data_IF_897298474977
#
_entry.id   IF_897298474977
#
_cell.length_a   1.000
_cell.length_b   1.000
_cell.length_c   1.000
_cell.angle_alpha   90.00
_cell.angle_beta   90.00
_cell.angle_gamma   90.00
#
_symmetry.space_group_name_H-M   'P 1'
#
loop_
_entity.id
_entity.type
_entity.pdbx_description
1 polymer ?
#
# COMPACT_ATOMS: atom_id res chain seq x y z
N UNK A 1 -3.22 -5.20 2.22
CA UNK A 1 -3.87 -5.32 3.43
C UNK A 1 -3.80 -6.14 4.60
N UNK A 2 -2.73 -6.96 4.74
CA UNK A 2 -2.54 -8.17 5.24
C UNK A 2 -0.90 -7.04 5.52
N UNK A 3 -0.18 -6.24 5.01
CA UNK A 3 0.71 -5.40 5.63
C UNK A 3 0.43 -5.02 6.98
N UNK A 4 -0.89 -4.37 7.05
CA UNK A 4 -1.12 -3.63 8.51
C UNK A 4 -0.64 -4.25 9.72
N UNK A 5 -1.15 -5.84 9.37
CA UNK A 5 -1.05 -6.43 10.61
C UNK A 5 0.47 -6.80 10.77
N UNK A 6 1.55 -7.08 9.83
CA UNK A 6 2.57 -7.04 10.01
C UNK A 6 3.13 -5.78 10.72
N UNK A 7 3.05 -4.55 10.17
CA UNK A 7 2.89 -3.08 10.45
C UNK A 7 2.98 -3.31 12.33
N UNK A 8 1.68 -3.57 12.47
CA UNK A 8 1.38 -3.60 13.94
C UNK A 8 2.29 -4.41 14.78
N UNK A 9 2.44 -5.77 14.32
CA UNK A 9 3.32 -6.79 14.94
C UNK A 9 4.59 -5.90 15.09
N UNK A 10 5.66 -5.66 14.31
CA UNK A 10 6.87 -4.88 13.87
C UNK A 10 6.69 -4.22 15.09
N UNK A 11 5.43 -3.01 14.73
CA UNK A 11 5.63 -1.56 15.76
C UNK A 11 5.47 -2.42 17.17
N UNK A 12 4.58 -3.26 17.69
CA UNK A 12 4.89 -3.56 18.85
C UNK A 12 6.04 -4.26 19.73
N UNK A 13 7.15 -4.83 19.01
CA UNK A 13 8.23 -5.68 19.36
C UNK A 13 9.10 -4.38 19.39
N UNK A 14 9.42 -3.59 18.25
CA UNK A 14 10.61 -2.58 17.97
C UNK A 14 10.34 -1.33 18.27
N UNK A 15 9.05 -0.72 18.72
CA UNK A 15 8.70 0.75 19.27
C UNK A 15 7.79 0.75 20.70
N UNK A 16 7.15 -0.35 21.05
CA UNK A 16 6.79 -0.63 22.34
C UNK A 16 5.23 -0.37 21.96
N UNK A 17 4.72 -0.06 21.25
CA UNK A 17 3.26 0.74 20.88
C UNK A 17 2.19 -0.86 21.00
N UNK A 18 1.28 0.03 21.61
CA UNK A 18 0.16 -0.57 22.12
C UNK A 18 -0.98 -0.62 21.19
N UNK A 19 -1.44 -1.26 20.23
CA UNK A 19 -2.72 -0.88 19.35
C UNK A 19 -3.85 -1.00 20.19
N UNK A 20 -4.68 0.13 20.17
CA UNK A 20 -5.64 0.42 21.23
C UNK A 20 -7.22 -0.85 20.97
N UNK A 21 -7.91 -1.39 21.43
CA UNK A 21 -9.22 -2.46 21.54
C UNK A 21 -9.87 -2.00 20.07
N UNK A 22 -10.16 -0.04 20.18
CA UNK A 22 -10.90 -0.23 18.97
C UNK A 22 -10.32 0.00 17.56
N UNK A 23 -9.33 -0.12 17.60
CA UNK A 23 -8.27 -0.09 16.00
C UNK A 23 -8.06 -1.43 15.69
N UNK A 24 -8.12 -2.80 16.71
CA UNK A 24 -8.43 -3.96 16.24
C UNK A 24 -9.81 -4.33 15.95
N UNK A 25 -10.83 -4.20 16.06
CA UNK A 25 -12.04 -4.20 15.57
C UNK A 25 -12.11 -3.34 14.70
N UNK A 26 -12.08 -2.43 14.30
CA UNK A 26 -12.18 -1.71 13.21
C UNK A 26 -11.06 -2.31 12.10
N UNK A 27 -9.82 -2.41 12.10
CA UNK A 27 -9.17 -3.42 11.31
C UNK A 27 -9.73 -5.02 11.08
N UNK A 28 -10.07 -5.88 12.16
CA UNK A 28 -11.02 -7.29 11.65
C UNK A 28 -11.89 -6.39 10.72
N UNK A 29 -13.03 -5.75 11.07
CA UNK A 29 -14.13 -5.39 9.88
C UNK A 29 -13.79 -5.02 8.26
N UNK A 30 -12.56 -4.66 8.90
CA UNK A 30 -12.23 -3.84 7.31
C UNK A 30 -11.47 -5.10 6.63
N UNK A 31 -10.57 -5.71 6.91
CA UNK A 31 -9.92 -6.79 6.78
C UNK A 31 -11.01 -8.25 6.57
N UNK A 32 -11.88 -8.19 6.96
CA UNK A 32 -13.60 -9.01 6.05
C UNK A 32 -13.80 -8.23 4.90
N UNK A 33 -14.27 -7.39 5.15
CA UNK A 33 -14.84 -6.56 4.12
C UNK A 33 -13.72 -6.57 2.56
N UNK A 34 -12.04 -6.79 3.02
CA UNK A 34 -11.52 -6.64 1.79
C UNK A 34 -11.33 -8.54 1.63
N UNK A 35 -11.60 -9.21 2.35
CA UNK A 35 -11.93 -10.78 1.75
C UNK A 35 -13.31 -11.13 0.93
N UNK A 36 -14.55 -10.08 1.12
CA UNK A 36 -15.47 -10.41 0.25
C UNK A 36 -14.86 -9.82 -0.73
N UNK A 37 -14.61 -8.73 -0.83
CA UNK A 37 -14.09 -7.81 -2.60
C UNK A 37 -12.85 -9.26 -3.19
N UNK A 38 -12.67 -9.90 -2.63
CA UNK A 38 -11.42 -10.88 -2.92
C UNK A 38 -12.52 -12.01 -3.33
N UNK A 39 -13.08 -12.68 -2.26
CA UNK A 39 -14.08 -13.94 -2.92
C UNK A 39 -14.30 -13.82 -4.61
N UNK A 40 -14.94 -12.48 -5.01
CA UNK A 40 -15.23 -12.68 -6.76
C UNK A 40 -13.85 -12.73 -7.76
N UNK A 41 -12.94 -12.82 -7.15
CA UNK A 41 -11.48 -12.12 -7.99
C UNK A 41 -10.03 -13.37 -7.50
N UNK A 42 -10.74 -14.48 -6.27
CA UNK A 42 -9.69 -15.73 -6.87
C UNK A 42 -10.06 -17.02 -7.74
N UNK A 43 -9.28 -16.52 -8.96
CA UNK A 43 -9.18 -17.61 -9.74
C UNK A 43 -7.93 -18.16 -9.69
N UNK A 44 -8.21 -19.55 -8.61
CA UNK A 44 -7.17 -20.06 -8.38
C UNK A 44 -5.86 -19.90 -7.80
N UNK A 45 -6.14 -20.57 -6.25
CA UNK A 45 -4.74 -20.57 -5.34
C UNK A 45 -3.54 -21.17 -5.77
N UNK A 46 -3.05 -20.22 -6.40
CA UNK A 46 -1.68 -20.70 -6.72
C UNK A 46 -0.14 -20.67 -5.28
N UNK A 47 0.10 -21.36 -4.85
CA UNK A 47 1.13 -21.20 -3.55
C UNK A 47 2.41 -20.13 -3.68
N UNK A 48 2.89 -20.20 -5.20
CA UNK A 48 3.77 -19.20 -5.58
C UNK A 48 3.39 -17.59 -5.25
N UNK A 49 2.46 -17.22 -5.86
CA UNK A 49 2.52 -15.55 -5.69
C UNK A 49 1.78 -15.61 -4.28
N UNK A 50 0.92 -16.11 -3.67
CA UNK A 50 0.28 -16.09 -2.54
C UNK A 50 1.66 -16.09 -1.38
N UNK A 51 3.17 -16.84 -1.58
CA UNK A 51 3.99 -16.40 -0.53
C UNK A 51 4.64 -15.39 -0.78
N UNK A 52 4.82 -14.84 -2.51
CA UNK A 52 5.37 -13.26 -2.56
C UNK A 52 4.79 -12.26 -2.32
N UNK A 53 3.17 -12.62 -2.22
CA UNK A 53 3.00 -10.94 -1.77
C UNK A 53 2.70 -10.80 -0.43
N UNK A 54 3.20 -12.24 0.30
CA UNK A 54 2.89 -12.16 2.27
C UNK A 54 4.36 -11.87 2.20
N UNK A 55 5.43 -12.12 1.69
CA UNK A 55 6.45 -11.30 1.52
C UNK A 55 6.59 -9.91 1.11
N UNK A 56 6.12 -9.63 0.39
CA UNK A 56 5.63 -8.04 0.21
C UNK A 56 4.95 -7.46 1.23
N UNK A 57 3.94 -7.87 1.62
CA UNK A 57 3.00 -7.08 3.04
C UNK A 57 4.18 -6.94 4.34
N UNK A 58 5.25 -7.98 4.67
CA UNK A 58 6.22 -8.34 5.33
C UNK A 58 6.91 -7.05 5.60
N UNK A 59 7.87 -7.09 4.06
CA UNK A 59 8.83 -6.17 3.58
C UNK A 59 8.44 -4.52 3.89
N UNK A 60 7.13 -4.52 3.48
CA UNK A 60 6.28 -3.21 3.62
C UNK A 60 5.86 -2.76 5.17
N UNK A 61 5.88 -3.93 6.06
CA UNK A 61 5.36 -3.54 7.73
C UNK A 61 6.74 -2.86 8.25
N UNK A 62 8.00 -4.13 7.39
CA UNK A 62 9.45 -3.44 7.88
C UNK A 62 9.29 -1.93 7.42
N UNK A 63 9.35 -1.26 6.34
CA UNK A 63 10.00 -0.43 5.79
C UNK A 63 9.06 0.81 6.38
N UNK A 64 7.59 0.80 6.84
CA UNK A 64 6.42 1.64 7.60
C UNK A 64 7.51 1.75 8.87
N UNK A 65 8.03 0.68 9.95
CA UNK A 65 9.10 0.90 11.27
C UNK A 65 10.10 1.69 10.71
N UNK A 66 11.12 0.98 10.02
CA UNK A 66 12.03 2.24 9.20
C UNK A 66 11.87 3.70 8.92
N UNK A 67 10.51 3.73 8.49
CA UNK A 67 10.59 5.15 8.36
C UNK A 67 9.97 6.05 9.49
N UNK A 68 9.49 5.07 10.46
CA UNK A 68 9.46 6.08 11.75
C UNK A 68 10.59 5.76 12.44
N UNK A 69 11.64 4.92 12.91
CA UNK A 69 12.91 4.84 13.38
C UNK A 69 13.66 6.41 13.13
N UNK A 70 13.65 6.67 11.56
CA UNK A 70 14.22 7.75 10.82
C UNK A 70 14.07 8.86 11.52
N UNK A 71 12.86 8.80 12.21
CA UNK A 71 12.54 10.28 12.94
C UNK A 71 12.30 11.63 12.03
N UNK A 72 12.63 12.52 12.22
CA UNK A 72 12.71 13.98 11.45
C UNK A 72 13.73 14.20 10.54
N UNK A 73 13.56 13.24 9.30
CA UNK A 73 14.18 13.02 7.94
C UNK A 73 12.98 14.17 7.24
N UNK A 74 14.09 15.08 6.07
CA UNK A 74 12.94 15.43 4.73
C UNK A 74 12.19 14.53 4.18
N UNK A 75 11.16 14.10 3.93
CA UNK A 75 10.13 13.48 3.28
C UNK A 75 10.40 12.86 1.90
N UNK A 76 11.33 14.13 1.37
CA UNK A 76 11.12 13.89 -0.45
C UNK A 76 12.89 13.27 -0.60
N UNK A 77 13.45 13.91 0.62
CA UNK A 77 14.90 13.13 0.20
C UNK A 77 14.96 11.73 1.02
N UNK A 78 14.09 11.26 2.18
CA UNK A 78 14.22 10.31 2.51
C UNK A 78 13.48 8.86 1.13
N UNK A 79 12.35 9.61 0.52
CA UNK A 79 11.81 8.95 -0.52
C UNK A 79 13.02 8.67 -2.01
N UNK A 80 13.91 9.92 -2.00
CA UNK A 80 14.87 9.85 -3.22
C UNK A 80 16.29 8.58 -2.98
N UNK A 81 16.06 9.09 -1.87
CA UNK A 81 17.97 8.69 -1.61
C UNK A 81 17.47 6.79 -1.54
N UNK A 82 16.19 6.45 -0.74
CA UNK A 82 15.92 5.24 -0.69
C UNK A 82 15.54 4.40 -2.05
N UNK A 83 14.99 5.07 -2.85
CA UNK A 83 14.89 4.95 -4.04
C UNK A 83 15.83 4.34 -4.82
N UNK A 84 16.90 5.22 -5.00
CA UNK A 84 18.34 5.21 -5.51
C UNK A 84 18.55 3.90 -5.03
N UNK A 85 18.66 2.47 -3.62
CA UNK A 85 19.05 1.88 -3.47
C UNK A 85 17.96 0.92 -3.89
N UNK A 86 16.68 0.57 -4.45
CA UNK A 86 16.14 -0.08 -5.13
C UNK A 86 16.25 -0.15 -6.53
N UNK A 87 17.46 0.81 -7.29
CA UNK A 87 17.78 0.65 -8.48
C UNK A 87 18.59 -0.52 -8.74
N UNK A 88 19.91 -1.10 -8.02
CA UNK A 88 20.52 -2.31 -8.53
C UNK A 88 19.49 -3.57 -8.50
N UNK A 89 18.89 -3.65 -6.89
CA UNK A 89 18.59 -4.89 -6.88
C UNK A 89 16.89 -5.35 -8.36
N UNK A 90 16.19 -4.11 -8.67
CA UNK A 90 15.28 -4.18 -9.60
C UNK A 90 15.76 -4.55 -10.77
N UNK A 91 17.04 -3.88 -11.26
CA UNK A 91 17.70 -3.94 -12.39
C UNK A 91 18.43 -5.04 -12.87
N UNK A 92 18.77 -6.12 -11.85
CA UNK A 92 19.19 -7.35 -12.02
C UNK A 92 18.01 -8.56 -11.83
N UNK A 93 16.63 -7.53 -11.39
CA UNK A 93 15.81 -8.40 -11.41
C UNK A 93 14.94 -8.67 -12.36
N UNK A 94 15.04 -7.68 -12.95
CA UNK A 94 14.19 -7.11 -14.77
C UNK A 94 15.29 -7.63 -15.18
N UNK A 95 16.48 -7.72 -15.33
CA UNK A 95 17.73 -8.80 -16.53
C UNK A 95 17.27 -10.16 -16.34
N UNK A 96 17.05 -10.62 -15.46
CA UNK A 96 16.92 -12.08 -14.65
C UNK A 96 15.56 -12.53 -15.38
N UNK A 97 14.49 -11.46 -15.13
CA UNK A 97 13.02 -12.22 -15.60
C UNK A 97 12.54 -11.93 -16.89
N UNK A 98 13.07 -10.44 -17.12
CA UNK A 98 12.34 -9.87 -18.54
C UNK A 98 13.29 -10.43 -19.63
N UNK A 99 15.03 -10.45 -19.30
CA UNK A 99 16.12 -10.77 -20.47
C UNK A 99 16.75 -9.66 -20.78
N UNK A 100 17.81 -9.12 -21.09
CA UNK A 100 18.92 -8.18 -21.65
C UNK A 100 18.55 -7.71 -23.17
N UNK A 101 17.64 -8.21 -23.84
CA UNK A 101 17.35 -7.83 -25.06
C UNK A 101 16.46 -6.75 -25.12
N UNK A 102 14.91 -7.18 -24.12
CA UNK A 102 14.18 -5.89 -23.76
C UNK A 102 14.55 -4.39 -22.94
N UNK A 103 15.85 -4.92 -22.10
CA UNK A 103 15.87 -3.75 -21.40
C UNK A 103 16.80 -2.78 -22.43
N UNK A 104 17.42 -3.69 -23.99
CA UNK A 104 18.11 -2.50 -24.42
C UNK A 104 17.15 -1.83 -25.38
N UNK A 105 15.79 -2.74 -26.05
CA UNK A 105 14.84 -2.98 -26.34
C UNK A 105 13.83 -0.81 -26.01
N UNK A 106 14.03 -1.21 -24.57
CA UNK A 106 13.43 -0.07 -23.54
C UNK A 106 14.26 0.83 -23.89
N UNK A 107 15.43 1.14 -23.35
CA UNK A 107 16.78 2.12 -23.65
C UNK A 107 16.75 2.56 -25.00
N UNK A 108 16.83 1.93 -26.43
CA UNK A 108 17.14 2.44 -27.54
C UNK A 108 15.81 2.71 -28.15
N UNK A 109 14.40 2.48 -27.81
CA UNK A 109 13.57 3.03 -28.43
C UNK A 109 12.50 3.55 -27.73
N UNK A 110 12.83 4.33 -26.66
CA UNK A 110 11.73 5.01 -26.24
C UNK A 110 10.56 5.72 -26.39
N UNK A 111 9.39 5.57 -26.57
CA UNK A 111 8.09 6.40 -26.59
C UNK A 111 7.86 7.34 -25.88
N UNK A 112 7.04 8.41 -26.40
CA UNK A 112 6.53 9.29 -25.34
C UNK A 112 5.42 8.53 -24.19
N UNK A 113 5.09 7.85 -24.56
CA UNK A 113 4.04 6.98 -23.37
C UNK A 113 4.85 6.47 -22.49
N UNK A 114 5.73 5.48 -22.96
CA UNK A 114 6.82 5.17 -21.72
C UNK A 114 7.45 6.48 -20.87
N UNK A 115 7.67 7.40 -21.12
CA UNK A 115 8.05 8.78 -21.15
C UNK A 115 7.48 9.64 -19.95
N UNK A 116 5.19 9.29 -20.23
CA UNK A 116 4.36 9.73 -19.75
C UNK A 116 4.43 8.98 -18.69
N UNK A 117 4.78 7.62 -18.55
CA UNK A 117 4.21 6.47 -17.46
C UNK A 117 5.55 6.61 -16.73
N UNK A 118 6.47 6.72 -17.02
CA UNK A 118 7.76 6.73 -15.74
C UNK A 118 7.74 8.21 -15.45
N UNK A 119 7.01 9.66 -15.88
CA UNK A 119 6.87 10.87 -15.15
C UNK A 119 5.87 10.62 -13.96
N UNK A 120 4.67 9.89 -14.61
CA UNK A 120 3.47 9.75 -13.86
C UNK A 120 3.92 8.73 -12.64
N UNK A 121 4.52 7.96 -12.71
CA UNK A 121 4.99 6.75 -11.31
C UNK A 121 5.85 7.82 -10.40
N UNK A 122 6.80 8.21 -11.24
CA UNK A 122 7.99 8.66 -10.01
C UNK A 122 7.36 9.94 -9.03
N UNK A 123 6.72 11.22 -10.03
CA UNK A 123 6.46 12.46 -9.84
C UNK A 123 5.15 12.08 -9.15
N UNK A 124 4.23 11.83 -9.75
CA UNK A 124 2.60 11.75 -8.87
C UNK A 124 2.46 10.30 -8.14
N UNK A 125 2.39 9.21 -8.15
CA UNK A 125 2.38 8.05 -7.81
C UNK A 125 3.51 8.03 -6.36
N UNK A 126 4.37 8.04 -6.40
CA UNK A 126 5.66 8.17 -6.00
C UNK A 126 6.01 9.26 -4.88
N UNK A 127 6.56 10.21 -5.38
CA UNK A 127 6.80 11.61 -5.05
C UNK A 127 5.52 12.44 -4.11
N UNK A 128 4.81 12.45 -5.02
CA UNK A 128 3.56 13.41 -4.38
C UNK A 128 2.55 12.15 -3.32
N UNK A 129 2.37 10.85 -3.99
CA UNK A 129 2.08 10.13 -3.32
C UNK A 129 2.47 9.68 -1.75
N UNK A 130 3.63 9.35 -2.23
CA UNK A 130 4.68 8.84 -0.61
C UNK A 130 4.72 10.00 0.11
N UNK A 131 5.37 10.76 -0.45
CA UNK A 131 5.48 12.14 -0.02
C UNK A 131 4.21 12.66 1.06
N UNK A 132 3.20 12.89 0.51
CA UNK A 132 2.10 13.40 0.96
C UNK A 132 1.47 12.45 2.16
N UNK A 133 1.60 10.95 2.36
CA UNK A 133 1.40 9.86 3.78
C UNK A 133 2.27 10.25 4.23
N UNK A 134 4.05 10.13 4.24
CA UNK A 134 5.06 10.52 5.15
C UNK A 134 4.85 11.97 6.09
N UNK A 135 4.52 13.28 4.93
CA UNK A 135 3.64 14.34 5.43
C UNK A 135 2.57 14.03 6.49
N UNK A 136 1.77 13.65 6.05
CA UNK A 136 0.57 13.11 7.28
C UNK A 136 1.03 12.05 8.28
N UNK A 137 1.99 11.28 8.31
CA UNK A 137 2.17 10.49 9.56
C UNK A 137 3.40 11.16 10.36
N UNK A 138 3.74 12.25 9.45
CA UNK A 138 5.09 13.37 10.36
C UNK A 138 4.16 14.57 11.25
N UNK A 139 3.13 14.24 11.26
CA UNK A 139 2.04 15.71 11.98
C UNK A 139 0.78 15.34 12.14
N UNK A 140 0.53 13.97 12.36
CA UNK A 140 -0.57 13.20 12.95
C UNK A 140 -0.35 12.14 13.31
N UNK A 141 -1.05 11.49 14.72
CA UNK A 141 -0.70 10.06 15.12
C UNK A 141 -0.96 9.11 13.80
N UNK A 142 -0.38 8.38 13.78
CA UNK A 142 -0.13 6.87 12.77
C UNK A 142 -1.28 6.89 12.81
N UNK A 143 -1.77 6.27 13.80
CA UNK A 143 -3.23 5.22 14.13
C UNK A 143 -4.47 6.52 13.21
N UNK A 144 -4.20 7.73 13.08
CA UNK A 144 -5.33 8.49 12.62
C UNK A 144 -5.42 8.46 11.20
N UNK A 145 -3.92 8.30 10.33
CA UNK A 145 -3.48 8.14 8.97
C UNK A 145 -3.30 6.77 8.65
N UNK A 146 -3.25 5.73 9.01
CA UNK A 146 -3.11 4.48 8.64
C UNK A 146 -4.28 3.70 8.58
N UNK A 147 -5.60 4.34 8.61
CA UNK A 147 -6.71 3.96 8.18
C UNK A 147 -7.08 4.37 7.24
N UNK A 148 -6.74 5.33 6.37
CA UNK A 148 -7.39 5.71 4.98
C UNK A 148 -6.52 5.11 3.94
N UNK A 149 -5.43 3.92 4.35
CA UNK A 149 -5.36 3.17 3.42
C UNK A 149 -6.01 2.13 3.43
N UNK A 150 -7.18 1.87 4.12
CA UNK A 150 -8.30 1.07 3.17
C UNK A 150 -9.31 1.54 2.50
N UNK A 151 -9.00 2.95 2.10
CA UNK A 151 -10.06 3.49 0.74
C UNK A 151 -9.08 3.30 -0.48
N UNK A 152 -7.88 1.95 -0.41
CA UNK A 152 -6.89 2.12 -1.84
C UNK A 152 -7.72 1.12 -2.26
N UNK A 153 -8.53 -0.04 -2.04
CA UNK A 153 -8.48 -1.11 -2.50
C UNK A 153 -10.26 -0.19 -2.93
N UNK A 154 -11.18 0.39 -2.51
CA UNK A 154 -12.56 0.87 -3.29
C UNK A 154 -11.99 1.90 -4.11
N UNK A 155 -10.78 2.71 -4.08
CA UNK A 155 -10.18 3.63 -5.50
C UNK A 155 -9.97 2.95 -6.64
N UNK A 156 -9.48 1.65 -6.14
CA UNK A 156 -9.19 1.08 -7.42
C UNK A 156 -10.27 0.04 -7.77
N UNK A 157 -11.42 0.00 -6.95
CA UNK A 157 -12.54 -0.60 -8.07
C UNK A 157 -13.05 0.34 -8.70
N UNK A 158 -13.36 1.56 -7.83
CA UNK A 158 -14.05 2.57 -8.62
C UNK A 158 -13.05 3.10 -10.29
N UNK A 159 -11.82 3.04 -9.81
CA UNK A 159 -10.86 3.39 -10.84
C UNK A 159 -10.99 2.13 -12.38
N UNK A 160 -11.34 1.08 -11.77
CA UNK A 160 -11.66 -0.40 -12.89
C UNK A 160 -13.04 0.42 -13.52
N UNK A 161 -13.71 0.53 -12.79
CA UNK A 161 -15.20 0.81 -13.17
C UNK A 161 -15.37 1.98 -14.31
N UNK A 162 -14.87 2.81 -13.51
CA UNK A 162 -14.29 3.96 -14.45
C UNK A 162 -13.47 4.45 -15.48
N UNK A 163 -12.51 3.72 -15.54
CA UNK A 163 -11.61 3.76 -16.38
C UNK A 163 -11.76 2.61 -17.66
N UNK A 164 -11.29 1.39 -16.79
CA UNK A 164 -11.56 0.49 -17.83
C UNK A 164 -12.90 -0.49 -17.57
N UNK A 165 -14.19 -0.04 -17.45
CA UNK A 165 -15.62 -0.61 -17.88
C UNK A 165 -15.50 -1.57 -17.29
N UNK A 166 -14.61 -1.96 -16.28
CA UNK A 166 -15.02 -2.92 -15.54
C UNK A 166 -16.46 -2.73 -14.71
N UNK A 167 -17.25 -4.77 -14.99
CA UNK A 167 -18.40 -4.27 -13.45
C UNK A 167 -18.27 -4.63 -12.46
N UNK A 168 -18.82 -3.94 -11.45
CA UNK A 168 -18.81 -4.09 -9.93
C UNK A 168 -19.77 -4.83 -9.74
N UNK A 169 -19.56 -5.94 -8.88
CA UNK A 169 -20.54 -7.24 -8.06
C UNK A 169 -21.39 -6.51 -6.93
N UNK A 170 -22.08 -7.29 -6.69
CA UNK A 170 -23.03 -7.20 -5.54
C UNK A 170 -22.11 -7.44 -4.59
N UNK A 171 -20.92 -8.40 -4.29
CA UNK A 171 -20.50 -8.52 -3.47
C UNK A 171 -19.13 -7.50 -3.25
N UNK A 172 -18.68 -7.18 -3.99
CA UNK A 172 -17.67 -6.08 -3.77
C UNK A 172 -18.23 -4.63 -3.65
N UNK A 173 -19.64 -4.23 -4.09
CA UNK A 173 -20.48 -3.16 -3.33
C UNK A 173 -20.17 -3.41 -1.56
N UNK A 174 -20.62 -4.74 -1.50
CA UNK A 174 -21.14 -5.47 0.12
C UNK A 174 -19.72 -5.10 1.03
N UNK A 175 -18.48 -5.52 0.55
CA UNK A 175 -17.14 -5.63 0.77
C UNK A 175 -16.62 -4.27 0.86
N UNK A 176 -16.93 -3.35 0.16
CA UNK A 176 -16.65 -1.93 -0.07
C UNK A 176 -17.43 -0.81 1.12
N UNK A 177 -18.99 -1.37 1.30
CA UNK A 177 -19.14 -1.12 2.76
C UNK A 177 -18.62 -1.52 3.86
N UNK A 178 -18.28 -2.21 4.35
CA UNK A 178 -17.75 -2.81 5.06
C UNK A 178 -16.45 -2.61 5.13
N UNK A 179 -15.45 -2.67 4.50
CA UNK A 179 -14.26 -1.67 4.54
C UNK A 179 -14.59 -0.22 4.96
N UNK A 180 -15.39 0.87 4.55
CA UNK A 180 -15.80 1.90 4.93
C UNK A 180 -16.08 2.09 6.63
N UNK A 181 -17.35 0.89 6.60
CA UNK A 181 -17.48 0.92 8.08
C UNK A 181 -16.70 0.41 9.26
N UNK A 182 -15.96 -0.31 9.20
CA UNK A 182 -14.63 -0.64 9.77
C UNK A 182 -13.57 0.63 10.03
N UNK A 183 -13.24 1.34 8.79
CA UNK A 183 -12.62 2.92 8.70
C UNK A 183 -13.46 3.83 9.60
N UNK A 184 -14.65 3.67 9.82
CA UNK A 184 -15.23 4.72 10.39
C UNK A 184 -14.97 4.35 11.35
N UNK A 185 -15.35 2.96 12.36
CA UNK A 185 -15.18 2.19 13.64
C UNK A 185 -13.92 3.01 14.09
N UNK A 186 -12.62 2.73 13.28
CA UNK A 186 -11.25 2.76 13.15
C UNK A 186 -11.09 4.22 13.85
N UNK A 187 -11.51 5.18 13.46
CA UNK A 187 -11.43 6.53 13.21
C UNK A 187 -12.46 7.05 14.21
N UNK A 188 -13.36 6.80 14.40
CA UNK A 188 -14.64 7.49 15.42
C UNK A 188 -14.42 7.27 16.92
N UNK A 189 -13.74 5.84 16.83
CA UNK A 189 -13.70 5.46 18.63
C UNK A 189 -12.74 6.13 19.13
N UNK A 190 -12.11 7.03 18.46
CA UNK A 190 -10.92 7.69 19.16
C UNK A 190 -11.30 8.93 19.76
N UNK A 191 -12.54 9.09 19.81
CA UNK A 191 -13.08 10.38 20.71
C UNK A 191 -13.59 9.95 22.27
N UNK A 192 -13.44 9.85 23.27
CA UNK A 192 -12.81 11.27 23.34
C UNK A 192 -11.30 11.15 24.12
N UNK A 193 -10.06 11.96 23.66
CA UNK A 193 -9.49 12.18 24.36
C UNK A 193 -9.34 13.89 25.05
N UNK A 194 -9.73 14.28 26.16
CA UNK A 194 -10.34 15.57 27.33
C UNK A 194 -8.71 15.77 27.03
#
# INVERSE_FOLDING_TARGET
>A
QVQAIFTMIIAYFVLGERPGRAQIVGAAIAFDGIGFIALDRLEGLILFPMVLTLLAAVAWGIANVLTKLAGKVDPVAFIVWGSLWAVPPLFVLSYLVEGGDVLVEFVTKPDLSTFAMLAFLSYVATLFGIGSWTWLLTRHPASTVAPFTLLVPITGLLSGWLVLGETISGLEVFGGLLVITGLAVSVFARSPAA
#
